data_IF_914342700069
#
_entry.id   IF_914342700069
#
_cell.length_a   1.000
_cell.length_b   1.000
_cell.length_c   1.000
_cell.angle_alpha   90.00
_cell.angle_beta   90.00
_cell.angle_gamma   90.00
#
_symmetry.space_group_name_H-M   'P 1'
#
loop_
_entity.id
_entity.type
_entity.pdbx_description
1 polymer ?
#
# COMPACT_ATOMS: atom_id res chain seq x y z
N UNK A 1 46.51 -2.46 10.64
CA UNK A 1 44.99 -3.36 10.81
C UNK A 1 44.46 -3.12 11.92
N UNK A 2 43.63 -2.36 12.05
CA UNK A 2 42.35 -2.13 13.30
C UNK A 2 41.36 -3.26 12.57
N UNK A 3 41.02 -4.11 13.84
CA UNK A 3 39.83 -5.02 14.14
C UNK A 3 38.93 -4.19 14.33
N UNK A 4 37.65 -4.30 13.93
CA UNK A 4 36.45 -4.04 14.36
C UNK A 4 35.71 -4.43 15.71
N UNK A 5 35.12 -3.80 16.23
CA UNK A 5 34.58 -3.38 17.91
C UNK A 5 33.55 -5.00 18.01
N UNK A 6 33.91 -5.74 18.66
CA UNK A 6 32.56 -6.85 19.15
C UNK A 6 31.59 -6.01 19.51
N UNK A 7 30.58 -6.47 19.41
CA UNK A 7 29.23 -6.11 20.03
C UNK A 7 28.95 -7.44 20.90
N UNK A 8 28.81 -7.63 22.34
CA UNK A 8 27.95 -8.62 22.57
C UNK A 8 26.65 -8.77 23.20
N UNK A 9 25.67 -9.58 22.15
CA UNK A 9 24.28 -9.41 22.50
C UNK A 9 23.83 -10.16 23.73
N UNK A 10 23.50 -9.34 24.67
CA UNK A 10 22.63 -9.56 26.01
C UNK A 10 21.27 -10.83 25.45
N UNK A 11 21.76 -11.83 25.93
CA UNK A 11 20.22 -12.13 25.98
C UNK A 11 18.92 -11.98 26.26
N UNK A 12 17.90 -11.94 26.28
CA UNK A 12 16.71 -11.22 26.69
C UNK A 12 16.27 -12.41 27.64
N UNK A 13 15.76 -11.38 29.10
CA UNK A 13 15.60 -12.57 30.32
C UNK A 13 14.85 -13.49 29.82
N UNK A 14 14.55 -15.08 30.40
CA UNK A 14 13.38 -15.65 30.06
C UNK A 14 12.82 -15.77 31.22
N UNK A 15 11.56 -14.88 31.25
CA UNK A 15 11.10 -14.99 33.01
C UNK A 15 10.37 -16.23 33.32
N UNK A 16 10.36 -16.74 34.45
CA UNK A 16 9.33 -18.13 34.52
C UNK A 16 8.20 -18.25 34.65
N UNK A 17 7.76 -19.02 34.18
CA UNK A 17 6.16 -18.86 34.02
C UNK A 17 5.37 -18.61 35.28
N UNK A 18 5.71 -18.85 36.07
CA UNK A 18 5.00 -18.51 37.64
C UNK A 18 5.21 -16.80 37.54
N UNK A 19 6.08 -15.79 36.86
CA UNK A 19 6.17 -14.58 36.64
C UNK A 19 5.54 -14.13 36.10
N UNK A 20 4.77 -14.47 35.16
CA UNK A 20 3.76 -14.18 33.62
C UNK A 20 2.20 -14.57 34.42
N UNK A 21 2.31 -14.99 36.01
CA UNK A 21 0.93 -15.05 35.73
C UNK A 21 -0.26 -14.37 36.15
N UNK A 22 0.69 -13.22 36.93
CA UNK A 22 -0.27 -12.11 37.53
C UNK A 22 -0.71 -10.81 35.76
N UNK A 23 -0.18 -11.37 34.53
CA UNK A 23 -0.54 -10.83 33.37
C UNK A 23 -2.10 -11.48 32.79
N UNK A 24 -2.31 -12.97 32.97
CA UNK A 24 -3.46 -13.70 32.86
C UNK A 24 -4.40 -13.23 33.92
N UNK A 25 -4.26 -13.06 35.33
CA UNK A 25 -5.27 -12.88 36.09
C UNK A 25 -5.78 -11.55 36.23
N UNK A 26 -5.18 -10.42 35.77
CA UNK A 26 -5.74 -8.71 35.74
C UNK A 26 -5.47 -8.26 34.09
N UNK A 27 -6.46 -8.72 33.24
CA UNK A 27 -6.52 -8.21 31.87
C UNK A 27 -6.45 -6.64 31.82
N UNK A 28 -5.48 -6.44 31.27
CA UNK A 28 -5.42 -4.92 31.36
C UNK A 28 -6.95 -4.31 30.44
N UNK A 29 -7.31 -5.43 29.45
CA UNK A 29 -8.41 -5.03 28.54
C UNK A 29 -9.98 -5.76 28.84
N UNK A 30 -10.60 -5.07 28.95
CA UNK A 30 -12.19 -5.14 28.95
C UNK A 30 -12.72 -6.87 28.30
N UNK A 31 -12.87 -7.66 28.82
CA UNK A 31 -12.89 -8.69 28.69
C UNK A 31 -14.13 -9.32 27.73
N UNK A 32 -15.04 -7.69 27.84
CA UNK A 32 -16.10 -7.51 26.67
C UNK A 32 -15.55 -6.59 25.50
N UNK A 33 -14.21 -6.37 25.40
CA UNK A 33 -13.88 -5.78 24.41
C UNK A 33 -14.31 -6.92 23.22
N UNK A 34 -15.01 -6.29 22.62
CA UNK A 34 -15.40 -6.62 20.75
C UNK A 34 -14.52 -6.05 19.63
N UNK A 35 -14.57 -6.95 18.91
CA UNK A 35 -13.74 -6.02 17.28
C UNK A 35 -14.61 -4.47 17.46
N UNK A 36 -13.95 -3.57 16.71
CA UNK A 36 -14.66 -2.38 16.19
C UNK A 36 -15.55 -2.92 15.13
N UNK A 37 -16.78 -2.58 14.87
CA UNK A 37 -17.46 -3.05 14.18
C UNK A 37 -17.19 -2.52 12.44
N UNK A 38 -16.82 -3.38 11.64
CA UNK A 38 -16.53 -2.94 10.07
C UNK A 38 -17.58 -1.46 9.69
N UNK A 39 -16.92 -0.64 9.49
CA UNK A 39 -17.94 0.34 8.80
C UNK A 39 -18.26 0.02 7.26
N UNK A 40 -19.47 -0.32 7.12
CA UNK A 40 -20.17 -0.86 6.18
C UNK A 40 -19.64 -1.34 4.65
N UNK A 41 -19.83 -2.26 4.22
CA UNK A 41 -19.17 -2.51 2.59
C UNK A 41 -20.40 -1.91 2.33
N UNK A 42 -20.64 -1.23 2.00
CA UNK A 42 -20.70 -0.20 0.54
C UNK A 42 -19.63 -1.06 -0.34
N UNK A 43 -19.75 -1.55 -1.35
CA UNK A 43 -18.70 -1.52 -2.04
C UNK A 43 -18.66 -0.66 -3.24
N UNK A 44 -18.40 0.34 -2.56
CA UNK A 44 -17.56 1.19 -4.12
C UNK A 44 -16.87 0.61 -4.14
N UNK A 45 -16.79 0.06 -5.53
CA UNK A 45 -15.58 -0.73 -6.21
C UNK A 45 -15.04 0.70 -5.98
N UNK A 46 -13.37 0.08 -5.28
CA UNK A 46 -12.05 0.74 -4.96
C UNK A 46 -11.11 0.11 -6.21
N UNK A 47 -10.22 1.89 -6.26
CA UNK A 47 -9.40 0.99 -7.23
C UNK A 47 -8.21 1.02 -6.58
N UNK A 48 -8.18 0.78 -5.41
CA UNK A 48 -7.26 0.78 -4.23
C UNK A 48 -6.54 -0.62 -4.28
N UNK A 49 -7.05 -1.63 -5.06
CA UNK A 49 -6.36 -3.32 -5.19
C UNK A 49 -5.70 -3.01 -6.46
N UNK A 50 -5.77 -2.11 -7.24
CA UNK A 50 -5.42 -1.99 -8.52
C UNK A 50 -4.33 -0.98 -8.30
N UNK A 51 -3.05 -1.69 -9.09
CA UNK A 51 -1.40 -1.12 -9.89
C UNK A 51 -1.86 -0.77 -11.20
N UNK A 52 -1.34 0.50 -11.90
CA UNK A 52 -0.71 0.84 -13.25
C UNK A 52 0.21 0.45 -13.44
N UNK A 53 0.37 -0.70 -14.25
CA UNK A 53 1.61 -1.26 -14.48
C UNK A 53 2.14 -1.16 -16.07
N UNK A 54 1.33 -0.39 -16.56
CA UNK A 54 1.51 0.06 -17.90
C UNK A 54 0.46 0.86 -18.81
N UNK A 55 0.70 1.56 -19.91
CA UNK A 55 0.22 2.11 -20.69
C UNK A 55 0.63 2.10 -22.19
N UNK A 56 -0.36 1.97 -22.77
CA UNK A 56 -0.12 1.90 -24.47
C UNK A 56 -0.74 3.08 -25.13
N UNK A 57 -0.22 4.10 -25.78
CA UNK A 57 -0.20 4.87 -26.54
C UNK A 57 -0.21 4.39 -28.11
N UNK A 58 -0.64 4.31 -28.64
CA UNK A 58 -0.44 4.21 -30.05
C UNK A 58 -1.23 4.17 -31.37
N UNK A 59 -0.97 5.27 -31.92
CA UNK A 59 -2.31 5.83 -32.93
C UNK A 59 -3.20 5.80 -32.51
N UNK A 60 -4.55 5.06 -32.76
CA UNK A 60 -6.01 5.29 -32.34
C UNK A 60 -6.46 4.30 -30.98
N UNK A 61 -5.01 3.98 -30.78
CA UNK A 61 -5.28 2.19 -29.77
C UNK A 61 -4.28 3.12 -27.70
N UNK A 62 -5.50 3.90 -27.27
CA UNK A 62 -5.20 4.09 -26.03
C UNK A 62 -5.62 2.93 -24.89
N UNK A 63 -4.53 2.41 -24.12
CA UNK A 63 -4.94 1.65 -23.15
C UNK A 63 -4.10 1.42 -21.79
N UNK A 64 -4.46 1.17 -20.86
CA UNK A 64 -4.17 1.34 -19.34
C UNK A 64 -4.13 -0.34 -18.74
N UNK A 65 -3.08 -0.70 -18.61
CA UNK A 65 -3.27 -2.15 -18.15
C UNK A 65 -2.68 -1.99 -15.91
N UNK A 66 -3.62 -2.71 -15.72
CA UNK A 66 -3.78 -2.45 -14.53
C UNK A 66 -3.07 -4.27 -13.92
N UNK A 67 -2.50 -3.94 -12.40
CA UNK A 67 -2.02 -5.63 -11.99
C UNK A 67 -3.01 -5.32 -10.27
N UNK A 68 -4.12 -6.28 -9.94
CA UNK A 68 -4.38 -6.58 -9.34
C UNK A 68 -3.80 -7.88 -8.21
N UNK A 69 -3.66 -6.98 -6.91
CA UNK A 69 -2.74 -7.72 -5.84
C UNK A 69 -3.16 -9.21 -5.88
N UNK A 70 -2.21 -10.11 -6.44
CA UNK A 70 -2.70 -11.68 -6.80
C UNK A 70 -3.01 -12.14 -7.49
N UNK A 71 -3.63 -11.28 -8.48
CA UNK A 71 -4.82 -11.55 -9.67
C UNK A 71 -4.05 -11.34 -10.78
N UNK A 72 -4.48 -11.40 -11.81
CA UNK A 72 -4.73 -11.26 -13.45
C UNK A 72 -4.11 -9.89 -14.16
N UNK A 73 -3.93 -9.89 -14.78
CA UNK A 73 -3.60 -8.24 -15.49
C UNK A 73 -4.93 -7.94 -16.26
N UNK A 74 -5.45 -6.53 -16.08
CA UNK A 74 -6.39 -6.13 -16.51
C UNK A 74 -6.07 -5.05 -17.33
N UNK A 75 -6.37 -4.82 -18.95
CA UNK A 75 -6.44 -4.17 -19.81
C UNK A 75 -7.95 -3.42 -19.63
N UNK A 76 -7.66 -2.12 -20.38
CA UNK A 76 -8.77 -0.89 -19.94
C UNK A 76 -8.42 -0.09 -21.49
N UNK A 77 -9.55 -0.19 -22.45
CA UNK A 77 -9.25 1.03 -23.14
C UNK A 77 -9.68 2.54 -22.85
N UNK A 78 -8.88 3.94 -23.44
CA UNK A 78 -9.74 5.00 -23.31
C UNK A 78 -10.96 4.84 -23.36
N UNK A 79 -12.61 5.27 -22.69
CA UNK A 79 -13.63 5.73 -22.79
C UNK A 79 -14.23 4.07 -22.01
N UNK A 80 -13.12 3.04 -21.99
CA UNK A 80 -14.22 1.68 -21.43
C UNK A 80 -14.35 1.68 -19.94
N UNK A 81 -15.46 0.93 -19.57
CA UNK A 81 -15.14 0.44 -17.92
C UNK A 81 -14.78 -0.49 -17.16
N UNK A 82 -14.18 -0.56 -16.49
CA UNK A 82 -13.91 -1.73 -15.58
C UNK A 82 -15.45 -2.63 -15.15
N UNK A 83 -14.74 -3.90 -14.89
CA UNK A 83 -16.24 -5.09 -14.07
C UNK A 83 -16.64 -4.41 -12.71
N UNK A 84 -15.59 -3.43 -11.99
CA UNK A 84 -16.05 -2.64 -11.19
C UNK A 84 -16.71 -1.19 -11.45
N UNK A 85 -17.02 -1.02 -12.74
CA UNK A 85 -17.55 0.03 -13.30
C UNK A 85 -16.80 1.61 -13.09
N UNK A 86 -15.67 1.51 -12.84
CA UNK A 86 -15.01 2.67 -12.99
C UNK A 86 -14.44 2.72 -14.36
N UNK A 87 -14.75 3.67 -15.13
CA UNK A 87 -14.61 4.58 -16.61
C UNK A 87 -13.24 4.67 -16.43
N UNK A 88 -12.14 4.94 -17.58
CA UNK A 88 -11.30 5.06 -18.33
C UNK A 88 -11.39 6.55 -19.15
N UNK A 89 -11.53 7.56 -18.42
CA UNK A 89 -11.90 9.16 -18.84
C UNK A 89 -10.58 10.03 -19.23
N UNK A 90 -9.59 9.81 -19.12
CA UNK A 90 -8.16 10.21 -19.56
C UNK A 90 -6.98 9.41 -19.53
N UNK A 91 -5.82 9.38 -20.55
CA UNK A 91 -4.67 8.65 -20.27
C UNK A 91 -3.44 9.49 -20.97
N UNK A 92 -2.42 9.46 -19.95
CA UNK A 92 -1.14 10.20 -20.46
C UNK A 92 -0.62 8.79 -20.48
N UNK A 93 1.31 9.36 -21.44
CA UNK A 93 2.00 8.29 -21.14
C UNK A 93 2.76 8.20 -19.36
N UNK A 94 2.28 8.71 -18.57
CA UNK A 94 2.63 8.72 -17.04
C UNK A 94 1.58 7.92 -15.86
N UNK A 95 0.00 8.55 -16.63
CA UNK A 95 -0.95 8.25 -15.62
C UNK A 95 -2.16 7.51 -16.22
N UNK A 96 -3.40 7.02 -15.70
CA UNK A 96 -4.41 7.02 -16.29
C UNK A 96 -5.51 7.49 -15.01
N UNK A 97 -6.36 8.38 -15.18
CA UNK A 97 -7.61 8.78 -14.76
C UNK A 97 -9.04 7.97 -15.19
N UNK A 98 -9.73 7.55 -14.04
CA UNK A 98 -10.73 6.87 -13.44
C UNK A 98 -11.80 7.60 -13.21
N UNK A 99 -13.08 7.69 -13.77
CA UNK A 99 -14.35 7.88 -12.88
C UNK A 99 -15.12 7.05 -12.52
N UNK A 100 -15.58 7.22 -11.16
CA UNK A 100 -17.33 6.42 -11.10
C UNK A 100 -18.03 7.28 -10.31
N UNK A 101 -19.26 7.43 -10.51
CA UNK A 101 -20.35 8.37 -10.46
C UNK A 101 -19.63 9.89 -9.42
N UNK A 102 -19.14 10.32 -10.21
CA UNK A 102 -18.65 11.52 -10.12
C UNK A 102 -17.53 11.53 -9.11
N UNK A 103 -17.04 11.18 -8.86
CA UNK A 103 -15.75 10.71 -8.09
C UNK A 103 -14.64 10.43 -9.39
N UNK A 104 -13.28 10.94 -9.09
CA UNK A 104 -12.27 10.62 -9.87
C UNK A 104 -10.77 9.96 -9.13
N UNK A 105 -10.02 9.31 -9.69
CA UNK A 105 -8.97 8.97 -9.06
C UNK A 105 -8.21 8.81 -10.21
N UNK A 106 -6.86 8.92 -9.53
CA UNK A 106 -5.88 9.03 -11.09
C UNK A 106 -4.82 7.34 -10.22
N UNK A 107 -4.53 6.44 -11.46
CA UNK A 107 -3.49 5.92 -10.93
C UNK A 107 -2.37 6.10 -11.83
N UNK A 108 -1.05 6.16 -11.19
CA UNK A 108 0.32 6.63 -12.08
C UNK A 108 1.17 5.58 -12.12
N UNK A 109 1.83 5.50 -13.12
CA UNK A 109 3.06 4.46 -13.29
C UNK A 109 4.04 4.31 -12.15
N UNK A 110 4.34 3.06 -11.74
CA UNK A 110 5.61 3.49 -10.43
C UNK A 110 6.83 3.96 -11.46
N UNK A 111 7.03 4.50 -11.23
CA UNK A 111 8.66 4.86 -11.51
C UNK A 111 9.26 4.49 -10.32
N UNK A 112 10.43 3.47 -10.58
CA UNK A 112 11.37 3.42 -9.55
C UNK A 112 12.13 4.88 -9.09
N UNK A 113 11.32 5.60 -7.83
CA UNK A 113 11.69 6.65 -7.48
C UNK A 113 12.99 5.93 -6.59
N UNK A 114 14.05 7.17 -6.63
CA UNK A 114 15.25 6.68 -5.64
C UNK A 114 14.98 7.83 -4.90
N UNK A 115 14.77 6.74 -3.08
CA UNK A 115 14.89 7.75 -2.38
C UNK A 115 15.48 9.01 -2.42
N UNK A 116 15.00 10.11 -2.01
CA UNK A 116 15.90 11.44 -1.72
C UNK A 116 16.87 11.02 -0.75
N UNK A 117 17.88 11.07 -0.57
CA UNK A 117 19.26 11.20 0.64
C UNK A 117 19.10 11.95 1.07
N UNK A 118 18.25 13.21 1.00
CA UNK A 118 18.41 14.49 2.14
C UNK A 118 19.50 13.99 3.39
N UNK A 119 20.74 14.03 3.44
CA UNK A 119 21.36 14.52 4.76
C UNK A 119 21.13 15.53 4.79
N UNK A 120 21.02 15.95 6.34
CA UNK A 120 20.81 17.35 6.45
C UNK A 120 22.76 17.81 7.02
N UNK A 121 23.22 19.21 6.29
CA UNK A 121 24.16 19.78 6.05
C UNK A 121 24.37 20.39 7.70
N UNK A 122 24.99 19.27 8.10
CA UNK A 122 25.08 19.78 9.89
C UNK A 122 26.27 20.61 9.59
N UNK A 123 25.92 22.20 9.92
CA UNK A 123 26.65 23.56 10.44
C UNK A 123 27.51 22.77 11.62
N UNK A 124 28.59 23.05 11.25
CA UNK A 124 29.90 22.95 12.00
C UNK A 124 30.18 24.24 12.96
N UNK A 125 30.61 24.26 14.30
CA UNK A 125 30.63 25.23 14.96
C UNK A 125 32.11 25.84 14.43
#
# INVERSE_FOLDING_TARGET
MHAPPSFQVQAAPTPALQDLAGTWQTPLFSPDRRPDREVGKTQVASLANLTLSGIMITGNLQMAMLKQAGGPTLTVRLGQALPNGWRLEHLTPQYARFALNGRTQTLSLYGKRLPLNSHPRESLP
#
